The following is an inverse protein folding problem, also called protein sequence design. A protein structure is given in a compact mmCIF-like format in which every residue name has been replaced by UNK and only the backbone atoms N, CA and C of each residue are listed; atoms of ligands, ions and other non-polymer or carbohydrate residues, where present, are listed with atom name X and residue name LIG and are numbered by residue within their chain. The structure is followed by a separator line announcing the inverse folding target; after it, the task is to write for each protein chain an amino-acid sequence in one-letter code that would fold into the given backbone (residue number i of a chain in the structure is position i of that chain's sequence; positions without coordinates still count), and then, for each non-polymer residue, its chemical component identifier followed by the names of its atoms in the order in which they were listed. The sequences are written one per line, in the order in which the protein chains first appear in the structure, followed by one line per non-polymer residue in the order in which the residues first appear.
data_IF_664099584772
#
_entry.id   IF_664099584772
#
_cell.length_a   1.000
_cell.length_b   1.000
_cell.length_c   1.000
_cell.angle_alpha   90.00
_cell.angle_beta   90.00
_cell.angle_gamma   90.00
#
_symmetry.space_group_name_H-M   'P 1'
#
loop_
_entity.id
_entity.type
_entity.pdbx_description
1 polymer ?
#
# COMPACT_ATOMS: atom_id res chain seq x y z
N UNK A 1 -22.22 1.78 -18.57
CA UNK A 1 -21.48 2.11 -17.30
C UNK A 1 -20.79 3.48 -18.19
N UNK A 2 -20.99 4.54 -17.10
CA UNK A 2 -20.06 5.87 -17.40
C UNK A 2 -19.20 5.90 -16.30
N UNK A 3 -18.33 5.64 -17.33
CA UNK A 3 -16.50 5.59 -16.56
C UNK A 3 -16.31 6.93 -15.29
N UNK A 4 -16.51 6.79 -14.12
CA UNK A 4 -16.46 7.76 -13.64
C UNK A 4 -14.87 8.56 -14.06
N UNK A 5 -14.75 10.13 -14.15
CA UNK A 5 -13.55 10.75 -14.48
C UNK A 5 -13.22 10.55 -13.18
N UNK A 6 -12.02 9.84 -12.95
CA UNK A 6 -11.13 10.38 -11.78
C UNK A 6 -9.47 10.71 -11.83
N UNK A 7 -9.25 11.98 -11.52
CA UNK A 7 -8.24 12.72 -11.82
C UNK A 7 -7.47 12.34 -10.91
N UNK A 8 -6.16 11.79 -10.78
CA UNK A 8 -5.13 11.51 -9.63
C UNK A 8 -3.74 12.30 -9.99
N UNK A 9 -3.22 12.74 -9.24
CA UNK A 9 -1.71 13.33 -9.20
C UNK A 9 -2.30 14.43 -10.62
N UNK A 10 -3.32 14.67 -11.12
CA UNK A 10 -3.15 15.49 -12.14
C UNK A 10 -3.24 14.85 -13.58
N UNK A 11 -3.28 13.60 -13.40
CA UNK A 11 -3.31 12.65 -14.56
C UNK A 11 -4.91 12.17 -14.55
N UNK A 12 -5.33 12.78 -15.89
CA UNK A 12 -6.70 12.01 -16.23
C UNK A 12 -6.61 10.90 -16.52
N UNK A 13 -7.14 9.80 -16.19
CA UNK A 13 -7.57 8.42 -16.27
C UNK A 13 -8.07 7.82 -16.87
N UNK A 14 -9.39 8.50 -17.76
CA UNK A 14 -9.84 8.57 -18.99
C UNK A 14 -8.89 8.35 -20.46
N UNK A 15 -8.14 9.00 -19.98
CA UNK A 15 -7.37 9.50 -21.63
C UNK A 15 -5.57 9.06 -21.77
N UNK A 16 -5.16 7.61 -20.86
CA UNK A 16 -4.18 7.25 -20.27
C UNK A 16 -4.08 6.54 -22.01
N UNK A 17 -2.91 6.59 -22.40
CA UNK A 17 -2.88 5.24 -23.61
C UNK A 17 -3.05 3.81 -23.55
N UNK A 18 -3.57 3.21 -24.75
CA UNK A 18 -2.90 1.95 -24.41
C UNK A 18 -2.06 1.40 -25.75
N UNK A 19 -1.35 1.15 -25.00
CA UNK A 19 -0.26 -0.17 -26.43
C UNK A 19 -0.70 -1.52 -26.81
N UNK A 20 -0.36 -1.11 -28.09
CA UNK A 20 -0.69 -2.96 -28.39
C UNK A 20 0.82 -3.83 -28.56
N UNK A 21 0.33 -5.20 -28.13
CA UNK A 21 1.79 -5.79 -27.42
C UNK A 21 2.61 -5.67 -28.89
N UNK A 22 2.86 -5.62 -30.24
CA UNK A 22 3.62 -5.03 -30.68
C UNK A 22 4.21 -3.43 -30.72
N UNK A 23 3.94 -3.02 -30.22
CA UNK A 23 3.98 -1.73 -29.36
C UNK A 23 5.06 -1.65 -28.85
N UNK A 24 4.55 -2.25 -27.56
CA UNK A 24 5.32 -2.70 -26.48
C UNK A 24 6.70 -3.31 -26.67
N UNK A 25 6.78 -4.42 -27.63
CA UNK A 25 8.02 -4.93 -28.12
C UNK A 25 9.28 -4.00 -28.91
N UNK A 26 8.55 -2.97 -29.74
CA UNK A 26 9.47 -1.86 -30.50
C UNK A 26 10.04 -0.88 -28.98
N UNK A 27 9.46 -0.37 -28.12
CA UNK A 27 9.21 0.33 -26.91
C UNK A 27 10.55 -0.21 -26.43
N UNK A 28 10.73 -1.84 -26.29
CA UNK A 28 11.26 -2.65 -24.76
C UNK A 28 12.55 -2.42 -25.94
N UNK A 29 12.26 -2.80 -26.68
CA UNK A 29 14.12 -2.75 -27.79
C UNK A 29 14.82 -1.52 -28.15
N UNK A 30 13.47 -0.33 -27.79
CA UNK A 30 14.36 1.46 -27.89
C UNK A 30 15.32 1.48 -26.57
N UNK A 31 14.32 0.76 -25.44
CA UNK A 31 14.71 1.06 -24.07
C UNK A 31 15.91 0.78 -23.64
N UNK A 32 16.40 -0.91 -24.07
CA UNK A 32 17.83 -1.18 -24.05
C UNK A 32 18.49 -0.69 -24.93
N UNK A 33 18.50 -0.16 -25.53
CA UNK A 33 19.41 1.03 -26.90
C UNK A 33 19.31 2.35 -25.99
N UNK A 34 18.73 2.92 -24.95
CA UNK A 34 19.13 3.46 -23.85
C UNK A 34 17.97 5.15 -24.22
N UNK A 35 16.55 4.48 -25.05
CA UNK A 35 16.15 5.28 -25.44
C UNK A 35 15.63 5.94 -24.44
N UNK A 36 15.52 7.35 -24.12
CA UNK A 36 14.45 8.01 -22.43
C UNK A 36 13.20 8.29 -23.07
N UNK A 37 13.15 8.72 -24.38
CA UNK A 37 11.86 8.77 -24.79
C UNK A 37 10.54 7.78 -24.97
N UNK A 38 11.45 6.27 -25.32
CA UNK A 38 10.91 5.12 -25.43
C UNK A 38 10.03 4.49 -23.96
N UNK A 39 10.69 4.92 -22.82
CA UNK A 39 11.13 4.85 -21.75
C UNK A 39 9.72 5.41 -20.76
N UNK A 40 9.55 6.74 -21.16
CA UNK A 40 8.87 7.69 -20.89
C UNK A 40 6.89 6.96 -21.96
N UNK A 41 7.44 6.57 -22.82
CA UNK A 41 5.58 6.39 -23.71
C UNK A 41 5.30 4.82 -22.68
N UNK A 42 6.17 3.72 -22.33
CA UNK A 42 6.02 2.31 -22.11
C UNK A 42 5.77 2.98 -20.69
N UNK A 43 6.14 3.91 -19.55
CA UNK A 43 5.54 4.29 -18.41
C UNK A 43 3.97 4.40 -18.69
N UNK A 44 4.05 5.72 -19.63
CA UNK A 44 2.48 5.94 -19.77
C UNK A 44 1.86 5.25 -19.83
N UNK A 45 1.95 4.08 -21.31
CA UNK A 45 1.15 3.26 -21.82
C UNK A 45 0.66 2.11 -20.54
N UNK A 46 1.27 2.23 -19.31
CA UNK A 46 1.21 1.05 -18.28
C UNK A 46 0.61 1.86 -16.87
N UNK A 47 0.92 3.06 -16.86
CA UNK A 47 0.03 3.38 -15.71
C UNK A 47 -1.32 3.11 -15.16
N UNK A 48 -2.44 2.42 -16.26
CA UNK A 48 -3.73 1.60 -15.92
C UNK A 48 -3.38 0.42 -14.96
N UNK A 49 -2.40 -0.20 -15.45
CA UNK A 49 -1.84 -1.17 -14.07
C UNK A 49 -1.68 -0.83 -13.00
N UNK A 50 -1.00 0.22 -12.57
CA UNK A 50 -0.96 1.00 -11.15
C UNK A 50 -1.99 0.98 -10.85
N UNK A 51 -2.75 1.99 -11.60
CA UNK A 51 -4.22 2.35 -10.63
C UNK A 51 -5.37 1.27 -10.88
N UNK A 52 -5.17 -0.10 -11.37
CA UNK A 52 -6.10 -1.52 -11.17
C UNK A 52 -5.24 -1.85 -9.74
N UNK A 53 -3.96 -1.31 -9.79
CA UNK A 53 -3.69 -1.99 -8.17
C UNK A 53 -4.11 -1.31 -6.65
N UNK A 54 -3.54 -0.41 -7.44
CA UNK A 54 -4.03 0.77 -5.65
C UNK A 54 -5.45 1.02 -5.44
N UNK A 55 -6.45 0.22 -6.44
CA UNK A 55 -7.98 0.07 -6.05
C UNK A 55 -7.85 -1.25 -5.23
N UNK A 56 -6.72 -2.66 -4.85
CA UNK A 56 -7.11 -3.54 -4.17
C UNK A 56 -6.35 -2.50 -2.48
N UNK A 57 -6.11 -1.20 -2.70
CA UNK A 57 -5.71 -1.09 -1.30
C UNK A 57 -6.35 0.51 -0.95
N UNK A 58 -7.89 0.79 -1.26
CA UNK A 58 -8.64 1.55 -1.15
C UNK A 58 -9.34 1.64 0.29
N UNK A 59 -8.92 0.27 1.05
CA UNK A 59 -8.76 0.39 2.73
C UNK A 59 -7.75 0.93 3.48
N UNK A 60 -6.70 1.19 2.97
CA UNK A 60 -5.99 2.20 3.82
C UNK A 60 -6.13 3.81 4.11
N UNK A 61 -5.65 4.28 5.23
CA UNK A 61 -5.50 5.37 5.37
C UNK A 61 -5.24 6.42 4.54
N UNK A 62 -4.40 6.04 3.57
CA UNK A 62 -3.58 6.83 2.70
C UNK A 62 -4.29 7.29 1.51
N UNK A 63 -3.33 8.63 1.02
CA UNK A 63 -4.17 9.43 0.14
C UNK A 63 -3.57 8.47 -0.69
N UNK A 64 -4.65 8.23 -1.98
CA UNK A 64 -5.21 7.62 -3.37
C UNK A 64 -3.77 8.20 -4.31
N UNK A 65 -3.44 9.47 -4.35
CA UNK A 65 -2.41 10.36 -5.04
C UNK A 65 -0.95 9.85 -4.41
N UNK A 66 -1.11 9.76 -3.21
CA UNK A 66 0.56 9.17 -3.11
C UNK A 66 0.70 7.52 -3.08
N UNK A 67 -0.30 7.17 -3.40
CA UNK A 67 -0.09 5.20 -3.52
C UNK A 67 -0.47 5.02 -4.57
N UNK A 68 -0.95 6.08 -5.38
CA UNK A 68 -0.19 6.41 -7.21
C UNK A 68 0.95 6.91 -7.46
N UNK A 69 1.98 7.35 -7.04
CA UNK A 69 3.48 8.04 -6.96
C UNK A 69 4.13 6.92 -6.91
N UNK A 70 3.75 6.32 -5.49
CA UNK A 70 4.53 5.27 -5.18
C UNK A 70 4.46 4.21 -5.93
N UNK A 71 3.09 3.56 -6.67
CA UNK A 71 3.43 2.55 -7.38
C UNK A 71 3.74 2.92 -8.59
N UNK A 72 4.24 4.20 -9.23
CA UNK A 72 4.81 4.86 -10.37
C UNK A 72 6.25 4.34 -10.07
N UNK A 73 6.68 4.20 -9.34
CA UNK A 73 8.28 4.35 -8.46
C UNK A 73 8.55 2.69 -9.01
N UNK A 74 7.54 1.61 -7.99
CA UNK A 74 7.18 0.18 -8.31
C UNK A 74 7.41 0.03 -10.40
N UNK A 75 6.75 0.52 -10.80
CA UNK A 75 6.61 0.14 -11.85
C UNK A 75 7.94 0.87 -12.68
N UNK A 76 8.35 1.93 -12.56
CA UNK A 76 10.09 2.56 -13.24
C UNK A 76 11.20 1.33 -13.07
N UNK A 77 10.99 0.92 -11.60
CA UNK A 77 11.75 -0.11 -11.33
C UNK A 77 11.72 -1.66 -12.40
N UNK A 78 10.64 -1.67 -12.28
CA UNK A 78 10.03 -2.64 -13.04
C UNK A 78 10.45 -2.92 -14.34
N UNK A 79 10.20 -1.41 -15.31
CA UNK A 79 10.55 -1.74 -16.47
C UNK A 79 12.36 -1.28 -16.51
N UNK A 80 12.90 -0.75 -15.46
CA UNK A 80 14.44 -1.03 -15.27
C UNK A 80 15.33 -2.38 -14.94
N UNK A 81 14.49 -3.27 -14.54
CA UNK A 81 14.50 -4.50 -13.95
C UNK A 81 14.09 -5.74 -14.90
N UNK A 82 12.90 -5.59 -15.81
CA UNK A 82 12.40 -6.30 -16.77
C UNK A 82 13.91 -7.20 -17.35
N UNK A 83 13.78 -8.43 -17.66
CA UNK A 83 14.81 -9.64 -18.45
C UNK A 83 13.41 -10.03 -19.48
N UNK A 84 13.33 -9.66 -20.94
CA UNK A 84 12.61 -10.49 -21.69
C UNK A 84 12.78 -11.56 -21.67
N UNK A 85 14.20 -12.68 -21.46
CA UNK A 85 14.82 -13.27 -21.81
C UNK A 85 13.70 -14.65 -20.92
N UNK A 86 13.20 -14.06 -19.75
CA UNK A 86 12.52 -15.15 -19.03
C UNK A 86 11.09 -15.82 -19.19
N UNK A 87 10.24 -15.67 -20.48
CA UNK A 87 9.59 -15.97 -21.17
C UNK A 87 8.14 -15.69 -20.06
N UNK A 88 8.16 -14.32 -19.76
CA UNK A 88 7.01 -14.11 -19.12
C UNK A 88 6.29 -12.75 -19.66
N UNK A 89 5.39 -12.33 -19.20
CA UNK A 89 4.53 -10.94 -19.53
C UNK A 89 5.08 -9.99 -18.52
N UNK A 90 5.55 -8.97 -18.96
CA UNK A 90 5.57 -7.59 -18.25
C UNK A 90 4.65 -7.77 -16.95
N UNK A 91 3.45 -7.90 -17.30
CA UNK A 91 2.47 -7.47 -16.65
C UNK A 91 2.88 -8.38 -15.34
N UNK A 92 2.70 -9.83 -15.40
CA UNK A 92 3.50 -10.65 -14.26
C UNK A 92 4.03 -11.00 -13.58
N UNK A 93 5.19 -9.62 -13.79
CA UNK A 93 6.45 -9.15 -13.57
C UNK A 93 6.30 -8.02 -12.41
N UNK A 94 5.24 -6.78 -13.00
CA UNK A 94 5.30 -5.38 -12.94
C UNK A 94 4.59 -5.21 -11.26
N UNK A 95 3.48 -6.55 -11.41
CA UNK A 95 2.51 -6.07 -10.47
C UNK A 95 3.11 -6.99 -9.22
N UNK A 96 3.52 -7.77 -8.57
CA UNK A 96 4.54 -8.14 -7.45
C UNK A 96 5.27 -7.06 -7.46
N UNK A 97 5.63 -6.29 -8.12
CA UNK A 97 7.20 -4.85 -7.90
C UNK A 97 6.15 -3.99 -7.14
N UNK A 98 5.13 -3.09 -8.09
CA UNK A 98 4.40 -2.31 -8.21
C UNK A 98 3.48 -2.16 -6.43
N UNK A 99 2.91 -3.38 -6.27
CA UNK A 99 2.76 -3.84 -4.82
C UNK A 99 3.66 -3.84 -3.76
N UNK A 100 5.15 -4.50 -3.76
CA UNK A 100 5.83 -4.52 -3.16
C UNK A 100 6.52 -3.25 -2.43
N UNK A 101 6.32 -1.93 -3.53
CA UNK A 101 6.30 -0.44 -3.33
C UNK A 101 5.48 -0.17 -2.29
N UNK A 102 4.54 -0.45 -2.98
CA UNK A 102 3.12 0.05 -2.26
C UNK A 102 3.42 -0.51 -0.45
N UNK A 103 3.28 -1.71 -0.41
CA UNK A 103 3.36 -2.39 1.00
C UNK A 103 4.29 -1.74 1.72
N UNK A 104 5.55 -1.62 1.05
CA UNK A 104 7.07 -0.91 2.16
C UNK A 104 6.32 0.69 2.04
N UNK A 105 6.05 1.03 1.54
CA UNK A 105 5.39 2.43 1.79
C UNK A 105 4.49 2.72 3.10
N UNK A 106 3.35 1.77 2.77
CA UNK A 106 2.38 1.70 3.77
C UNK A 106 2.71 1.12 4.92
N UNK A 107 4.20 0.26 5.22
CA UNK A 107 4.66 -0.01 5.84
C UNK A 107 5.63 1.05 7.27
N UNK A 108 6.42 2.00 5.93
CA UNK A 108 7.18 2.89 6.32
C UNK A 108 6.18 4.36 6.73
N UNK A 109 5.40 4.65 6.37
CA UNK A 109 4.90 5.59 6.84
C UNK A 109 3.94 5.82 7.85
N UNK A 110 4.22 6.15 9.06
CA UNK A 110 4.38 6.50 9.76
C UNK A 110 4.65 7.59 10.88
N UNK A 111 3.97 8.27 11.74
CA UNK A 111 4.66 9.37 12.27
C UNK A 111 5.69 9.10 13.49
N UNK A 112 5.48 7.95 13.95
CA UNK A 112 6.07 7.14 14.83
C UNK A 112 7.00 6.27 13.82
N UNK A 113 8.56 5.53 14.33
CA UNK A 113 9.31 4.98 14.04
C UNK A 113 9.34 3.90 14.44
N UNK A 114 7.87 2.63 14.32
CA UNK A 114 8.32 1.48 14.64
C UNK A 114 9.16 0.17 14.07
N UNK A 115 9.46 -0.57 15.00
CA UNK A 115 10.54 -1.77 14.41
C UNK A 115 9.47 -2.64 13.27
N UNK A 116 10.37 -3.47 12.89
CA UNK A 116 9.80 -3.97 11.53
C UNK A 116 9.07 -5.42 12.36
N UNK A 117 9.43 -5.69 13.92
CA UNK A 117 9.43 -6.83 14.09
C UNK A 117 8.04 -6.45 14.98
N UNK A 118 7.95 -5.64 15.85
CA UNK A 118 6.76 -5.06 16.32
C UNK A 118 5.53 -4.74 15.31
N UNK A 119 5.52 -4.22 14.58
CA UNK A 119 4.39 -4.33 13.25
C UNK A 119 4.34 -5.19 12.56
N UNK A 120 5.02 -6.19 12.35
CA UNK A 120 5.06 -7.67 12.24
C UNK A 120 4.12 -8.18 12.65
N UNK A 121 4.32 -8.14 14.25
CA UNK A 121 3.80 -9.13 15.67
C UNK A 121 2.66 -8.28 15.46
N UNK A 122 2.50 -7.31 16.09
CA UNK A 122 0.83 -6.21 16.21
C UNK A 122 -0.31 -6.84 14.73
N UNK A 123 0.25 -7.41 13.68
CA UNK A 123 -0.68 -7.66 12.79
C UNK A 123 -1.24 -9.18 12.98
N UNK A 124 -0.12 -9.63 13.71
CA UNK A 124 -0.44 -10.97 13.98
C UNK A 124 -1.61 -11.13 14.85
N UNK A 125 -1.01 -10.61 16.12
CA UNK A 125 -2.18 -10.17 17.02
C UNK A 125 -3.27 -10.11 16.74
N UNK A 126 -3.67 -9.40 15.82
CA UNK A 126 -5.05 -8.63 15.46
C UNK A 126 -5.44 -9.67 14.47
N UNK A 127 -4.76 -10.12 13.76
CA UNK A 127 -5.16 -11.47 12.76
C UNK A 127 -5.88 -12.77 13.95
N UNK A 128 -4.56 -13.04 15.01
CA UNK A 128 -5.53 -13.70 16.15
C UNK A 128 -6.43 -13.79 17.16
N UNK A 129 -6.73 -12.00 17.23
CA UNK A 129 -7.48 -12.24 18.10
C UNK A 129 -8.62 -12.01 17.07
N UNK A 130 -9.42 -11.44 16.25
CA UNK A 130 -9.82 -11.82 15.32
C UNK A 130 -10.87 -13.11 15.20
N UNK A 131 -9.81 -14.24 14.68
CA UNK A 131 -9.98 -15.32 14.67
C UNK A 131 -10.23 -16.15 15.92
N UNK A 132 -9.85 -16.20 17.27
CA UNK A 132 -10.24 -16.13 18.40
C UNK A 132 -11.55 -15.73 18.94
N UNK A 133 -12.11 -14.55 18.61
CA UNK A 133 -12.87 -13.89 19.22
C UNK A 133 -14.13 -14.47 18.23
N UNK A 134 -14.30 -14.50 16.86
CA UNK A 134 -15.27 -16.06 16.22
C UNK A 134 -15.38 -17.01 16.70
N UNK A 135 -14.09 -18.22 17.32
CA UNK A 135 -14.54 -19.10 17.81
C UNK A 135 -14.87 -19.59 19.23
N UNK A 136 -14.51 -17.87 19.93
CA UNK A 136 -15.18 -18.19 21.92
C UNK A 136 -16.14 -17.61 21.90
N UNK A 137 -16.55 -16.39 20.90
CA UNK A 137 -17.58 -15.93 20.76
C UNK A 137 -17.87 -14.96 21.81
N UNK A 138 -16.75 -14.07 22.40
CA UNK A 138 -16.24 -13.71 23.16
C UNK A 138 -14.89 -13.10 23.01
N UNK A 139 -14.27 -11.52 23.81
CA UNK A 139 -13.09 -11.27 23.30
C UNK A 139 -12.22 -11.87 23.93
N UNK A 140 -10.95 -12.17 23.28
CA UNK A 140 -9.60 -13.41 24.03
C UNK A 140 -9.20 -12.43 24.81
N UNK A 141 -8.96 -12.98 25.83
CA UNK A 141 -7.27 -12.60 27.12
C UNK A 141 -6.08 -12.57 26.63
N UNK A 142 -5.39 -11.65 27.38
CA UNK A 142 -4.05 -11.67 26.64
C UNK A 142 -3.08 -12.75 26.46
N UNK A 143 -3.64 -13.86 27.22
CA UNK A 143 -2.63 -15.14 27.11
C UNK A 143 -3.25 -15.96 26.02
N UNK A 144 -4.60 -15.86 25.53
CA UNK A 144 -5.16 -16.91 24.81
C UNK A 144 -4.49 -16.30 23.29
N UNK A 145 -4.09 -14.89 23.86
CA UNK A 145 -3.45 -14.28 22.05
C UNK A 145 -2.38 -14.66 22.07
N UNK A 146 -1.42 -14.50 23.54
CA UNK A 146 0.00 -14.72 23.28
C UNK A 146 0.12 -16.31 23.02
N UNK A 147 -0.82 -17.23 23.52
CA UNK A 147 -0.60 -18.83 23.14
C UNK A 147 -0.55 -18.98 21.41
N UNK A 148 -2.04 -18.18 20.99
CA UNK A 148 -2.16 -18.25 19.76
C UNK A 148 -1.04 -17.64 18.75
N UNK A 149 -0.33 -16.74 18.88
CA UNK A 149 0.87 -16.15 18.57
C UNK A 149 1.97 -16.59 18.51
N UNK A 150 2.59 -17.91 19.88
CA UNK A 150 3.64 -18.30 20.68
C UNK A 150 4.66 -16.56 20.65
N UNK A 151 3.80 -15.69 21.27
CA UNK A 151 4.77 -14.82 21.86
C UNK A 151 4.60 -14.43 23.47
N UNK A 152 5.45 -14.11 23.88
CA UNK A 152 4.91 -13.88 25.23
C UNK A 152 4.31 -12.56 25.48
N UNK A 153 3.27 -12.82 26.78
CA UNK A 153 2.58 -11.56 27.01
C UNK A 153 3.04 -10.52 26.79
N UNK A 154 4.18 -9.99 27.54
CA UNK A 154 4.76 -8.41 27.75
C UNK A 154 4.95 -7.82 25.75
N UNK A 155 5.23 -9.48 24.84
CA UNK A 155 5.49 -8.82 23.69
C UNK A 155 4.18 -8.36 22.95
N UNK A 156 3.19 -9.31 23.34
CA UNK A 156 1.81 -8.79 23.08
C UNK A 156 1.72 -7.10 23.35
N UNK A 157 1.91 -6.97 24.72
CA UNK A 157 1.15 -5.52 25.05
C UNK A 157 2.15 -4.66 24.28
N UNK A 158 3.62 -4.54 24.51
CA UNK A 158 4.52 -4.02 23.61
C UNK A 158 4.14 -3.69 21.92
N UNK A 159 3.70 -4.68 21.34
CA UNK A 159 3.17 -5.04 19.68
C UNK A 159 2.13 -4.12 19.92
N UNK A 160 0.98 -4.20 20.48
CA UNK A 160 -0.26 -3.56 20.63
C UNK A 160 -0.20 -1.77 20.67
N UNK A 161 0.31 -1.50 21.93
CA UNK A 161 0.93 -0.25 22.42
C UNK A 161 1.62 0.57 21.08
N UNK A 162 2.20 -0.50 20.53
CA UNK A 162 3.26 -0.04 18.94
C UNK A 162 2.16 0.51 18.12
N UNK A 163 1.31 0.12 18.04
CA UNK A 163 -0.33 0.29 16.77
C UNK A 163 -0.56 0.79 16.97
N UNK A 164 -0.53 1.81 18.65
CA UNK A 164 -1.47 2.99 18.46
C UNK A 164 -1.40 3.75 17.74
N UNK A 165 -2.46 4.46 17.33
CA UNK A 165 -2.58 5.85 16.61
C UNK A 165 -2.12 6.90 17.35
N UNK A 166 -1.43 8.07 16.75
CA UNK A 166 -0.84 9.37 17.32
C UNK A 166 -2.31 10.04 17.32
N UNK A 167 -2.69 10.52 18.25
CA UNK A 167 -3.75 11.31 18.54
C UNK A 167 -3.44 12.82 18.34
N UNK A 168 -3.89 13.50 17.87
CA UNK A 168 -4.06 15.05 17.70
C UNK A 168 -3.87 16.09 19.02
N UNK A 169 -3.02 16.96 19.42
CA UNK A 169 -3.15 17.58 20.43
C UNK A 169 -4.58 18.59 20.40
N UNK A 170 -4.93 18.96 19.70
CA UNK A 170 -5.97 20.02 19.15
C UNK A 170 -7.32 19.15 19.01
N UNK A 171 -7.13 17.47 19.23
CA UNK A 171 -8.74 16.62 19.12
C UNK A 171 -9.44 17.41 20.38
N UNK A 172 -10.62 17.72 20.17
CA UNK A 172 -11.84 18.07 21.20
C UNK A 172 -12.11 16.98 21.60
N UNK A 173 -11.99 16.75 23.26
CA UNK A 173 -12.10 15.70 23.87
C UNK A 173 -13.62 16.03 24.82
N UNK A 174 -14.07 16.95 25.00
CA UNK A 174 -15.20 17.09 25.60
C UNK A 174 -16.00 18.49 24.63
N UNK A 175 -17.42 18.37 24.23
CA UNK A 175 -17.78 19.15 23.86
C UNK A 175 -18.98 19.37 24.62
N UNK A 176 -18.98 20.66 25.19
CA UNK A 176 -20.21 21.00 26.36
C UNK A 176 -20.40 22.44 26.09
N UNK A 177 -21.45 23.01 26.33
CA UNK A 177 -22.83 23.79 26.21
C UNK A 177 -21.55 24.78 25.94
N UNK A 178 -20.65 26.00 24.82
CA UNK A 178 -20.08 26.71 24.54
C UNK A 178 -18.77 26.71 25.21
N UNK A 179 -18.01 25.83 25.40
CA UNK A 179 -16.36 25.71 25.59
C UNK A 179 -15.75 24.29 25.29
N UNK A 180 -15.18 23.83 23.93
CA UNK A 180 -14.61 22.52 24.01
C UNK A 180 -13.52 22.66 24.15
N UNK A 181 -12.98 21.66 24.87
CA UNK A 181 -11.68 21.20 26.03
C UNK A 181 -11.23 20.24 25.02
N UNK A 182 -10.16 20.71 24.20
CA UNK A 182 -8.77 19.99 23.36
C UNK A 182 -7.82 19.44 24.80
N UNK A 183 -7.13 18.46 24.45
CA UNK A 183 -5.77 17.99 24.94
C UNK A 183 -4.88 19.38 25.64
N UNK A 184 -4.83 20.59 24.86
CA UNK A 184 -3.91 21.13 25.00
C UNK A 184 -4.31 22.41 26.02
#
# INVERSE_FOLDING_TARGET
MARKKVEICGVNTSSLPLLSEEEKEDLFERIEQGDLLAREHYIKGNLRLVLSIIQRFSGSSENADDLFQVGCIGLMKAIDNFDRNLNVKFSTYAVPMIIGEIRRYLRDDGMLKVSRNLKENCARIYSAREALEKELGREPILEEVAKATELSVDEVVMSMESGAEVESLHKIIYQGDGNDISLM
#
